data_IF_470192296757
#
_entry.id   IF_470192296757
#
_cell.length_a   1.000
_cell.length_b   1.000
_cell.length_c   1.000
_cell.angle_alpha   90.00
_cell.angle_beta   90.00
_cell.angle_gamma   90.00
#
_symmetry.space_group_name_H-M   'P 1'
#
loop_
_entity.id
_entity.type
_entity.pdbx_description
1 polymer ?
#
# COMPACT_ATOMS: atom_id res chain seq x y z
N UNK A 1 -24.90 -16.05 57.20
CA UNK A 1 -23.55 -15.43 56.80
C UNK A 1 -23.48 -16.14 55.61
N UNK A 2 -23.27 -14.78 54.74
CA UNK A 2 -22.91 -14.82 53.03
C UNK A 2 -21.76 -14.40 52.82
N UNK A 3 -20.20 -15.64 52.44
CA UNK A 3 -19.18 -14.84 52.27
C UNK A 3 -19.11 -14.64 51.30
N UNK A 4 -18.90 -13.28 51.07
CA UNK A 4 -18.61 -12.22 50.09
C UNK A 4 -17.16 -12.48 49.40
N UNK A 5 -16.97 -13.59 48.62
CA UNK A 5 -15.89 -13.77 47.73
C UNK A 5 -16.18 -12.85 46.57
N UNK A 6 -15.42 -11.46 46.79
CA UNK A 6 -15.31 -10.66 45.25
C UNK A 6 -14.60 -11.86 44.17
N UNK A 7 -14.91 -11.85 43.18
CA UNK A 7 -15.16 -11.95 41.71
C UNK A 7 -14.28 -10.81 41.25
N UNK A 8 -12.57 -10.87 41.36
CA UNK A 8 -11.65 -9.71 40.88
C UNK A 8 -12.20 -10.06 39.61
N UNK A 9 -12.40 -8.80 38.46
CA UNK A 9 -12.59 -9.32 36.67
C UNK A 9 -10.94 -9.33 37.16
N UNK A 10 -11.35 -10.61 35.97
CA UNK A 10 -9.85 -11.35 34.89
C UNK A 10 -10.20 -10.02 34.32
N UNK A 11 -8.49 -9.12 34.02
CA UNK A 11 -8.28 -8.22 33.39
C UNK A 11 -7.78 -9.14 32.19
N UNK A 12 -8.00 -8.93 30.89
CA UNK A 12 -7.71 -9.07 29.69
C UNK A 12 -6.16 -9.29 29.40
N UNK A 13 -5.37 -8.17 30.46
CA UNK A 13 -4.07 -8.14 30.19
C UNK A 13 -3.48 -9.78 31.34
N UNK A 14 -4.05 -10.18 32.31
CA UNK A 14 -3.53 -11.42 32.29
C UNK A 14 -3.22 -12.87 31.91
N UNK A 15 -3.89 -12.66 30.38
CA UNK A 15 -4.20 -13.92 29.30
C UNK A 15 -2.63 -13.77 28.84
N UNK A 16 -2.29 -12.36 28.39
CA UNK A 16 -1.37 -12.52 27.06
C UNK A 16 0.10 -12.37 27.77
N UNK A 17 1.25 -13.44 27.51
CA UNK A 17 2.90 -13.60 27.92
C UNK A 17 3.17 -11.96 27.74
N UNK A 18 4.21 -12.09 28.53
CA UNK A 18 4.74 -10.94 28.25
C UNK A 18 5.42 -10.29 27.07
N UNK A 19 5.86 -11.60 26.47
CA UNK A 19 6.22 -11.24 24.98
C UNK A 19 5.32 -11.36 23.94
N UNK A 20 3.54 -11.88 23.71
CA UNK A 20 2.97 -11.19 23.12
C UNK A 20 2.55 -9.53 23.60
N UNK A 21 2.58 -9.13 24.83
CA UNK A 21 2.84 -7.89 24.89
C UNK A 21 3.82 -6.85 24.05
N UNK A 22 4.98 -7.34 24.55
CA UNK A 22 5.73 -6.99 23.53
C UNK A 22 5.58 -6.36 21.82
N UNK A 23 5.39 -7.89 21.37
CA UNK A 23 5.63 -7.51 20.03
C UNK A 23 4.39 -6.86 19.46
N UNK A 24 3.64 -6.98 20.34
CA UNK A 24 1.71 -6.09 20.07
C UNK A 24 2.58 -4.40 20.01
N UNK A 25 2.87 -4.09 21.08
CA UNK A 25 3.74 -2.45 20.98
C UNK A 25 4.59 -1.98 20.30
N UNK A 26 5.75 -3.19 19.75
CA UNK A 26 6.64 -2.96 18.87
C UNK A 26 5.72 -2.74 17.33
N UNK A 27 5.06 -3.75 16.68
CA UNK A 27 3.87 -3.53 15.73
C UNK A 27 3.14 -2.37 15.91
N UNK A 28 2.49 -1.90 17.17
CA UNK A 28 2.09 -0.41 16.61
C UNK A 28 3.09 0.96 16.45
N UNK A 29 4.27 0.67 16.93
CA UNK A 29 5.20 1.90 16.69
C UNK A 29 5.72 1.65 15.21
N UNK A 30 5.90 0.16 15.05
CA UNK A 30 6.12 0.15 13.55
C UNK A 30 4.94 0.46 12.26
N UNK A 31 3.40 0.13 12.85
CA UNK A 31 2.79 0.97 11.89
C UNK A 31 2.37 2.15 12.29
N UNK A 32 3.11 2.80 13.10
CA UNK A 32 2.65 4.50 13.40
C UNK A 32 3.66 4.95 12.30
N UNK A 33 4.67 4.56 12.17
CA UNK A 33 6.00 5.17 11.49
C UNK A 33 5.74 4.46 9.48
N UNK A 34 5.21 3.54 9.65
CA UNK A 34 4.73 3.05 8.07
C UNK A 34 3.74 3.73 7.58
N UNK A 35 2.57 4.23 8.78
CA UNK A 35 1.58 4.52 7.94
C UNK A 35 1.65 6.28 7.46
N UNK A 36 2.73 6.52 8.64
CA UNK A 36 3.53 8.38 8.40
C UNK A 36 3.65 8.41 7.25
N UNK A 37 5.26 7.55 6.90
CA UNK A 37 5.82 7.30 5.56
C UNK A 37 4.78 7.56 4.21
N UNK A 38 3.75 6.27 4.43
CA UNK A 38 3.49 6.30 2.90
C UNK A 38 2.30 7.86 2.52
N UNK A 39 1.96 8.27 4.00
CA UNK A 39 0.65 9.60 4.07
C UNK A 39 1.50 10.58 3.29
N UNK A 40 2.75 10.64 4.30
CA UNK A 40 4.24 11.75 3.38
C UNK A 40 4.40 11.54 2.06
N UNK A 41 4.35 10.76 1.58
CA UNK A 41 5.02 10.31 0.76
C UNK A 41 6.45 9.89 0.49
N UNK A 42 6.94 9.57 1.71
CA UNK A 42 8.11 9.24 2.04
C UNK A 42 8.63 7.87 1.67
N UNK A 43 8.81 7.22 0.22
CA UNK A 43 8.38 6.02 0.06
C UNK A 43 9.72 5.18 0.72
N UNK A 44 11.02 6.07 0.67
CA UNK A 44 12.41 5.84 0.65
C UNK A 44 12.49 5.08 2.53
N UNK A 45 12.35 6.08 3.21
CA UNK A 45 11.50 5.63 4.10
C UNK A 45 10.43 4.11 4.90
N UNK A 46 9.23 4.26 4.29
CA UNK A 46 8.69 3.24 4.18
C UNK A 46 9.14 1.92 3.83
N UNK A 47 10.24 2.24 3.09
CA UNK A 47 10.87 0.66 2.70
C UNK A 47 11.78 0.09 3.43
N UNK A 48 12.34 1.48 3.79
CA UNK A 48 13.08 1.28 5.22
C UNK A 48 12.72 0.30 6.47
N UNK A 49 11.53 1.16 7.11
CA UNK A 49 10.55 0.83 8.23
C UNK A 49 9.99 -0.42 7.63
N UNK A 50 9.77 -1.29 6.37
CA UNK A 50 9.21 -2.71 6.06
C UNK A 50 10.44 -3.72 6.71
N UNK A 51 11.92 -3.49 6.54
CA UNK A 51 12.65 -3.73 6.75
C UNK A 51 12.79 -4.52 8.36
N UNK A 52 12.30 -3.38 9.44
CA UNK A 52 12.07 -3.58 10.25
C UNK A 52 10.37 -4.35 10.80
N UNK A 53 10.07 -4.88 10.31
CA UNK A 53 8.87 -5.62 10.18
C UNK A 53 9.49 -6.94 10.38
N UNK A 54 9.97 -7.11 9.39
CA UNK A 54 10.94 -8.47 9.46
C UNK A 54 11.89 -8.89 10.41
N UNK A 55 12.42 -7.60 11.21
CA UNK A 55 13.19 -8.42 11.97
C UNK A 55 12.68 -8.37 13.02
N UNK A 56 11.57 -7.48 13.23
CA UNK A 56 10.66 -7.79 14.80
C UNK A 56 9.69 -8.92 15.00
N UNK A 57 9.55 -9.62 13.17
CA UNK A 57 8.54 -11.02 13.37
C UNK A 57 7.15 -10.25 13.18
N UNK A 58 7.19 -8.95 13.12
CA UNK A 58 5.74 -8.34 12.82
C UNK A 58 4.86 -8.49 11.48
N UNK A 59 3.65 -8.28 12.08
CA UNK A 59 2.54 -8.39 10.63
C UNK A 59 2.53 -7.09 9.79
N UNK A 60 2.79 -6.55 8.41
CA UNK A 60 2.69 -5.71 7.90
C UNK A 60 1.04 -5.78 7.72
N UNK A 61 0.37 -4.04 7.55
CA UNK A 61 -0.99 -4.49 7.19
C UNK A 61 -1.13 -4.06 5.68
N UNK A 62 -1.81 -5.04 5.73
CA UNK A 62 -1.58 -5.79 4.23
C UNK A 62 -2.24 -4.67 3.07
N UNK A 63 -3.40 -3.41 3.79
CA UNK A 63 -3.22 -2.04 2.80
C UNK A 63 -2.30 -1.26 2.61
N UNK A 64 -1.04 -0.99 3.56
CA UNK A 64 -0.03 -0.60 3.37
C UNK A 64 0.79 -1.20 2.82
N UNK A 65 1.24 -2.33 2.81
CA UNK A 65 1.94 -3.58 1.50
C UNK A 65 1.52 -2.94 -0.08
N UNK A 66 0.34 -3.29 -0.03
CA UNK A 66 -0.33 -3.09 -1.24
C UNK A 66 0.23 -1.56 -1.84
N UNK A 67 -0.14 -0.42 -0.95
CA UNK A 67 0.60 1.13 -1.36
C UNK A 67 1.93 0.58 -1.89
N UNK A 68 2.87 -0.02 -0.93
CA UNK A 68 4.24 -0.13 -1.07
C UNK A 68 4.50 -0.06 -2.55
N UNK A 69 3.73 -1.30 -2.93
CA UNK A 69 3.82 -2.12 -4.15
C UNK A 69 3.49 -1.32 -5.03
N UNK A 70 2.31 -0.74 -5.18
CA UNK A 70 1.73 -0.14 -5.85
C UNK A 70 2.14 1.50 -6.18
N UNK A 71 3.12 2.31 -5.14
CA UNK A 71 3.64 3.53 -5.47
C UNK A 71 5.21 3.11 -5.72
N UNK A 72 5.82 1.72 -6.29
CA UNK A 72 6.64 1.44 -6.59
C UNK A 72 6.40 1.52 -8.20
N UNK A 73 7.71 2.51 -8.23
CA UNK A 73 8.16 2.05 -9.81
C UNK A 73 7.61 1.24 -10.95
N UNK A 74 6.89 1.06 -11.84
CA UNK A 74 6.51 0.18 -12.63
C UNK A 74 7.86 -0.36 -13.53
N UNK A 75 7.71 -1.88 -14.13
CA UNK A 75 8.86 -2.42 -13.83
C UNK A 75 9.51 -1.93 -15.13
N UNK A 76 11.46 -1.49 -14.84
CA UNK A 76 11.88 -0.85 -16.72
C UNK A 76 12.53 -1.89 -16.40
N UNK A 77 13.28 -2.79 -15.85
CA UNK A 77 14.51 -3.46 -16.23
C UNK A 77 14.39 -5.25 -15.15
N UNK A 78 13.94 -5.93 -16.16
CA UNK A 78 13.92 -7.24 -16.40
C UNK A 78 14.69 -8.46 -17.79
N UNK A 79 14.64 -9.38 -17.39
CA UNK A 79 15.43 -10.15 -18.11
C UNK A 79 14.28 -11.06 -19.35
N UNK A 80 12.71 -10.95 -18.36
CA UNK A 80 11.89 -11.15 -19.58
C UNK A 80 11.51 -9.85 -20.22
N UNK A 81 10.52 -10.12 -21.52
CA UNK A 81 10.10 -9.08 -22.03
C UNK A 81 9.70 -7.65 -21.11
N UNK A 82 9.82 -6.20 -20.92
CA UNK A 82 9.43 -5.30 -19.93
C UNK A 82 7.84 -5.34 -19.97
N UNK A 83 7.44 -5.42 -21.41
CA UNK A 83 6.08 -5.52 -21.12
C UNK A 83 5.01 -6.90 -20.45
N UNK A 84 5.71 -7.80 -20.58
CA UNK A 84 5.30 -8.92 -19.86
C UNK A 84 5.48 -8.79 -18.28
N UNK A 85 6.53 -8.12 -18.06
CA UNK A 85 6.74 -8.00 -16.32
C UNK A 85 5.83 -6.77 -15.72
N UNK A 86 5.29 -5.81 -16.74
CA UNK A 86 4.52 -4.94 -16.35
C UNK A 86 3.17 -5.26 -16.47
N UNK A 87 2.49 -5.96 -17.10
CA UNK A 87 1.14 -6.88 -17.12
C UNK A 87 1.28 -7.62 -15.53
N UNK A 88 2.19 -8.33 -15.55
CA UNK A 88 2.19 -9.70 -14.32
C UNK A 88 2.08 -8.26 -13.21
N UNK A 89 2.31 -7.31 -13.26
CA UNK A 89 2.71 -6.26 -12.14
C UNK A 89 1.11 -5.65 -11.65
N UNK A 90 0.57 -5.20 -13.51
CA UNK A 90 -0.28 -4.76 -12.59
C UNK A 90 -2.01 -5.46 -12.92
N UNK A 91 -1.67 -7.03 -13.40
CA UNK A 91 -2.64 -7.76 -12.55
C UNK A 91 -2.96 -8.55 -11.38
N UNK A 92 -1.81 -8.48 -10.79
CA UNK A 92 -1.48 -8.90 -9.12
C UNK A 92 -2.14 -7.63 -8.27
N UNK A 93 -1.94 -6.14 -8.84
CA UNK A 93 -2.32 -5.18 -8.32
C UNK A 93 -4.00 -5.25 -8.51
N UNK A 94 -4.55 -5.20 -9.74
CA UNK A 94 -6.00 -5.52 -9.89
C UNK A 94 -6.75 -6.19 -9.13
N UNK A 95 -6.08 -7.74 -8.68
CA UNK A 95 -6.52 -8.41 -7.69
C UNK A 95 -6.70 -8.05 -6.59
N UNK A 96 -5.54 -7.76 -5.86
CA UNK A 96 -5.72 -7.13 -4.49
C UNK A 96 -6.87 -6.07 -4.60
N UNK A 97 -6.49 -5.21 -5.37
CA UNK A 97 -7.40 -4.09 -5.12
C UNK A 97 -8.97 -4.53 -4.98
N UNK A 98 -9.06 -5.14 -5.83
CA UNK A 98 -10.34 -6.11 -5.85
C UNK A 98 -10.98 -6.71 -5.15
N UNK A 99 -10.30 -7.80 -4.33
CA UNK A 99 -10.30 -8.14 -3.03
C UNK A 99 -10.29 -7.02 -1.87
N UNK A 100 -9.71 -6.09 -2.33
CA UNK A 100 -9.65 -5.09 -0.90
C UNK A 100 -11.17 -4.37 -0.89
N UNK A 101 -11.27 -3.77 -2.19
CA UNK A 101 -12.84 -3.01 -2.77
C UNK A 101 -14.12 -4.35 -2.10
N UNK A 102 -13.87 -5.34 -2.02
CA UNK A 102 -14.78 -6.32 -1.65
C UNK A 102 -15.11 -6.80 -0.16
N UNK A 103 -13.90 -7.15 1.01
CA UNK A 103 -13.81 -7.05 1.93
C UNK A 103 -14.18 -5.47 2.24
N UNK A 104 -14.71 -4.56 1.72
CA UNK A 104 -14.89 -3.27 2.46
C UNK A 104 -16.19 -3.23 2.86
N UNK A 105 -17.12 -3.84 3.99
CA UNK A 105 -18.28 -3.36 4.22
C UNK A 105 -18.81 -2.80 4.47
N UNK A 106 -18.70 -1.21 4.54
CA UNK A 106 -18.72 0.31 4.93
C UNK A 106 -18.49 1.04 3.52
N UNK A 107 -19.52 1.86 3.32
CA UNK A 107 -19.84 2.73 2.41
C UNK A 107 -18.90 3.64 2.55
N UNK A 108 -18.85 3.84 3.71
CA UNK A 108 -18.14 5.42 4.25
C UNK A 108 -16.55 5.03 4.39
N UNK A 109 -16.13 4.14 3.77
CA UNK A 109 -14.09 4.07 4.16
C UNK A 109 -13.54 5.06 3.18
N UNK A 110 -13.12 6.19 3.67
CA UNK A 110 -12.29 7.10 3.20
C UNK A 110 -11.25 6.30 1.73
N UNK A 111 -10.92 5.47 2.46
CA UNK A 111 -10.08 5.01 1.20
C UNK A 111 -10.79 4.16 -0.45
N UNK A 112 -12.23 3.81 -0.09
CA UNK A 112 -12.98 3.43 -0.99
C UNK A 112 -12.96 4.32 -2.59
N UNK A 113 -13.10 5.27 -2.53
CA UNK A 113 -13.23 5.69 -3.97
C UNK A 113 -11.93 6.19 -4.39
N UNK A 114 -11.00 6.38 -3.82
CA UNK A 114 -9.30 6.71 -4.51
C UNK A 114 -9.34 4.76 -4.86
N UNK A 115 -9.75 4.07 -4.30
CA UNK A 115 -8.70 2.72 -4.46
C UNK A 115 -9.75 2.16 -6.04
N UNK A 116 -11.10 2.83 -6.12
CA UNK A 116 -12.17 2.29 -7.05
C UNK A 116 -11.55 3.12 -8.59
N UNK A 117 -11.04 4.57 -8.24
CA UNK A 117 -10.48 5.06 -9.21
C UNK A 117 -9.02 4.49 -9.53
N UNK A 118 -8.26 4.27 -8.77
CA UNK A 118 -7.42 2.83 -8.92
C UNK A 118 -7.54 2.01 -9.98
N UNK A 119 -8.33 1.35 -9.27
CA UNK A 119 -8.82 0.07 -9.76
C UNK A 119 -9.18 0.24 -11.53
N UNK A 120 -10.18 1.23 -11.81
CA UNK A 120 -10.62 1.61 -13.05
C UNK A 120 -9.51 2.10 -13.98
N UNK A 121 -8.44 3.05 -13.40
CA UNK A 121 -7.32 3.34 -14.46
C UNK A 121 -6.66 2.23 -14.24
N UNK A 122 -6.49 1.54 -13.95
CA UNK A 122 -5.77 0.00 -14.04
C UNK A 122 -6.23 -1.32 -14.66
N UNK A 123 -7.26 -1.46 -15.14
CA UNK A 123 -7.87 -2.27 -15.61
C UNK A 123 -8.33 -1.34 -17.07
N UNK A 124 -8.14 -0.49 -17.39
CA UNK A 124 -8.08 0.04 -18.60
C UNK A 124 -6.60 0.15 -18.78
N UNK A 125 -5.68 0.60 -17.86
CA UNK A 125 -4.17 0.24 -18.71
C UNK A 125 -3.72 -1.17 -19.23
N UNK A 126 -4.35 -1.80 -18.38
CA UNK A 126 -3.91 -3.33 -18.72
C UNK A 126 -4.33 -3.84 -19.73
N UNK A 127 -5.66 -4.08 -20.57
CA UNK A 127 -5.89 -4.09 -21.48
C UNK A 127 -5.09 -3.38 -23.05
N UNK A 128 -4.60 -1.78 -22.59
CA UNK A 128 -3.45 -1.54 -23.55
C UNK A 128 -2.28 -2.06 -23.41
N UNK A 129 -1.65 -2.49 -22.46
CA UNK A 129 -0.53 -3.59 -22.32
C UNK A 129 -0.77 -5.21 -23.09
N UNK A 130 -2.01 -5.61 -22.66
CA UNK A 130 -2.14 -6.16 -23.69
C UNK A 130 -2.70 -6.36 -25.06
N UNK A 131 -2.82 -5.14 -25.79
CA UNK A 131 -3.17 -5.21 -27.21
C UNK A 131 -1.81 -4.74 -27.56
N UNK A 132 -0.70 -3.87 -27.34
CA UNK A 132 0.55 -3.93 -27.66
C UNK A 132 1.42 -5.34 -27.77
N UNK A 133 0.99 -6.54 -26.69
CA UNK A 133 1.56 -8.02 -26.83
C UNK A 133 0.96 -8.73 -28.12
N UNK A 134 -0.40 -7.86 -27.77
CA UNK A 134 -1.55 -9.07 -28.99
C UNK A 134 -0.84 -8.65 -30.49
N UNK A 135 -0.39 -7.44 -30.84
CA UNK A 135 0.69 -6.97 -32.18
C UNK A 135 1.62 -7.02 -32.32
N UNK A 136 2.17 -7.86 -31.31
CA UNK A 136 3.41 -8.68 -31.69
C UNK A 136 2.93 -10.55 -31.82
N UNK A 137 1.97 -10.67 -31.15
CA UNK A 137 1.60 -12.14 -31.14
C UNK A 137 0.70 -12.51 -32.71
N UNK A 138 -0.12 -11.71 -32.41
CA UNK A 138 -1.21 -11.81 -33.10
C UNK A 138 -2.55 -13.10 -32.34
N UNK A 139 -2.40 -13.24 -30.90
CA UNK A 139 -2.71 -14.37 -30.16
C UNK A 139 -4.05 -13.11 -30.00
N UNK A 140 -5.27 -13.67 -30.76
CA UNK A 140 -6.72 -12.88 -30.62
C UNK A 140 -6.96 -13.48 -29.21
N UNK A 141 -7.23 -14.77 -29.25
CA UNK A 141 -7.87 -15.55 -27.94
C UNK A 141 -7.63 -15.30 -26.95
N UNK A 142 -6.11 -14.73 -26.39
CA UNK A 142 -5.51 -14.15 -25.38
C UNK A 142 -6.17 -12.87 -24.72
N UNK A 143 -6.57 -12.37 -25.60
CA UNK A 143 -6.36 -10.66 -25.60
C UNK A 143 -8.25 -10.66 -25.80
N UNK A 144 -8.84 -11.37 -26.34
CA UNK A 144 -9.99 -11.62 -26.02
C UNK A 144 -10.93 -11.73 -24.43
N UNK A 145 -9.85 -12.89 -23.88
CA UNK A 145 -10.21 -13.48 -22.66
C UNK A 145 -9.72 -12.54 -21.73
N UNK A 146 -8.30 -11.55 -21.93
CA UNK A 146 -8.38 -10.63 -21.01
C UNK A 146 -9.31 -9.08 -20.77
N UNK A 147 -9.96 -9.23 -22.34
CA UNK A 147 -10.80 -7.94 -22.64
C UNK A 147 -11.93 -8.46 -21.73
N UNK A 148 -12.31 -9.75 -21.94
CA UNK A 148 -14.01 -10.11 -21.01
C UNK A 148 -13.85 -10.20 -20.18
N UNK A 149 -11.96 -10.71 -19.19
CA UNK A 149 -12.12 -10.39 -17.38
C UNK A 149 -12.12 -9.03 -16.97
N UNK A 150 -11.73 -8.09 -17.76
CA UNK A 150 -11.85 -6.62 -16.71
C UNK A 150 -13.12 -5.75 -17.65
N UNK A 151 -13.65 -6.17 -18.61
CA UNK A 151 -14.34 -4.96 -19.25
C UNK A 151 -15.63 -6.70 -20.05
N UNK A 152 -16.35 -6.95 -18.83
CA UNK A 152 -17.76 -8.21 -19.30
C UNK A 152 -17.88 -8.01 -20.16
N UNK A 153 -18.74 -9.03 -21.30
CA UNK A 153 -19.26 -8.76 -22.68
C UNK A 153 -20.82 -8.26 -22.06
N UNK A 154 -21.34 -8.69 -21.16
CA UNK A 154 -22.93 -8.96 -20.43
C UNK A 154 -23.20 -8.05 -19.36
N UNK A 155 -21.83 -6.74 -19.32
CA UNK A 155 -21.85 -5.79 -18.45
C UNK A 155 -23.00 -4.77 -18.95
N UNK A 156 -23.76 -3.69 -18.37
CA UNK A 156 -24.96 -3.20 -18.56
C UNK A 156 -24.36 -1.58 -17.86
N UNK A 157 -22.69 -1.72 -17.24
CA UNK A 157 -22.58 -0.59 -17.63
C UNK A 157 -22.00 0.35 -19.33
N UNK A 158 -22.72 1.91 -19.30
CA UNK A 158 -22.04 2.35 -20.67
C UNK A 158 -20.60 2.50 -21.03
N UNK A 159 -19.97 2.71 -19.66
CA UNK A 159 -18.26 3.17 -19.91
C UNK A 159 -17.60 1.79 -20.36
N UNK A 160 -18.17 0.39 -20.00
CA UNK A 160 -17.47 -1.26 -20.12
C UNK A 160 -18.42 -1.15 -21.84
N UNK A 161 -19.36 -0.77 -22.08
CA UNK A 161 -19.66 -1.25 -23.69
C UNK A 161 -18.86 -0.58 -24.52
N UNK A 162 -18.75 0.99 -24.51
CA UNK A 162 -18.21 1.53 -25.14
C UNK A 162 -16.39 1.40 -25.25
N UNK A 163 -16.36 1.33 -23.91
CA UNK A 163 -14.72 0.53 -24.11
C UNK A 163 -14.39 -0.50 -24.68
N UNK A 164 -15.02 -1.58 -24.81
CA UNK A 164 -15.33 -3.05 -25.42
C UNK A 164 -15.25 -2.65 -26.70
N UNK A 165 -16.41 -1.76 -27.40
CA UNK A 165 -16.44 -1.24 -29.20
C UNK A 165 -15.35 -0.66 -29.56
N UNK A 166 -14.49 0.28 -28.75
CA UNK A 166 -13.53 0.48 -29.20
C UNK A 166 -12.15 -0.74 -29.02
N UNK A 167 -12.05 -1.39 -28.63
CA UNK A 167 -10.90 -2.35 -28.77
C UNK A 167 -11.49 -3.38 -29.74
N UNK A 168 -12.76 -4.10 -29.98
CA UNK A 168 -13.15 -4.31 -31.04
C UNK A 168 -13.02 -3.96 -32.33
N UNK A 169 -13.17 -2.21 -32.39
CA UNK A 169 -13.06 -1.68 -33.60
C UNK A 169 -11.34 -1.62 -33.84
N UNK A 170 -10.89 -1.19 -32.80
CA UNK A 170 -9.24 -1.88 -33.13
C UNK A 170 -8.68 -3.57 -33.94
N UNK A 171 -9.18 -4.29 -33.06
CA UNK A 171 -8.79 -5.71 -33.77
C UNK A 171 -9.24 -6.06 -35.01
N UNK A 172 -10.40 -5.08 -35.50
CA UNK A 172 -10.65 -5.33 -37.00
C UNK A 172 -9.56 -5.42 -38.28
N UNK A 173 -8.11 -4.32 -37.61
CA UNK A 173 -7.54 -3.99 -39.30
C UNK A 173 -6.22 -3.92 -37.89
N UNK A 174 -4.84 -4.91 -38.13
CA UNK A 174 -3.83 -4.68 -38.23
C UNK A 174 -2.66 -3.47 -38.11
N UNK A 175 -3.60 -2.55 -39.13
CA UNK A 175 -2.88 -1.21 -39.43
C UNK A 175 -3.71 -0.27 -38.66
N UNK A 176 -4.89 -0.51 -37.84
CA UNK A 176 -5.38 0.52 -37.35
C UNK A 176 -4.69 0.37 -35.93
N UNK A 177 -4.71 -0.83 -35.44
CA UNK A 177 -4.24 -1.51 -33.87
C UNK A 177 -2.62 -0.25 -34.08
N UNK A 178 -2.01 -0.80 -34.96
CA UNK A 178 -0.45 -0.54 -35.03
C UNK A 178 -0.32 1.41 -34.53
N UNK A 179 -2.03 1.94 -35.66
CA UNK A 179 -1.21 3.22 -35.64
C UNK A 179 -2.04 3.61 -34.03
N UNK A 180 -3.09 2.96 -33.53
CA UNK A 180 -3.56 3.47 -32.48
C UNK A 180 -2.08 3.17 -31.49
N UNK A 181 -1.62 2.25 -31.75
CA UNK A 181 0.00 1.62 -30.48
C UNK A 181 0.64 2.92 -30.58
N UNK A 182 0.83 3.39 -31.82
CA UNK A 182 1.86 4.31 -32.45
C UNK A 182 1.76 5.44 -31.54
N UNK A 183 0.85 6.18 -31.75
CA UNK A 183 0.17 7.50 -31.78
C UNK A 183 -0.67 8.11 -30.28
N UNK A 184 -0.88 6.84 -29.91
CA UNK A 184 -1.96 7.20 -28.71
C UNK A 184 -1.02 6.11 -27.59
N UNK A 185 -0.48 4.99 -27.69
CA UNK A 185 -0.33 4.47 -26.49
C UNK A 185 0.72 4.70 -25.95
N UNK A 186 2.18 3.93 -27.04
CA UNK A 186 3.08 4.32 -26.57
C UNK A 186 3.89 5.44 -26.12
N UNK A 187 3.78 6.24 -26.60
CA UNK A 187 4.38 7.68 -26.23
C UNK A 187 3.66 7.83 -24.88
N UNK A 188 2.68 7.28 -24.55
CA UNK A 188 1.66 7.88 -23.54
C UNK A 188 1.98 6.88 -22.24
N UNK A 189 2.61 5.51 -22.18
CA UNK A 189 2.29 4.41 -21.62
C UNK A 189 3.28 5.05 -20.41
N UNK A 190 4.80 5.05 -20.15
CA UNK A 190 5.21 5.66 -19.16
C UNK A 190 4.34 6.11 -18.12
N UNK A 191 3.83 7.77 -18.69
CA UNK A 191 3.21 8.60 -17.81
C UNK A 191 1.56 7.52 -17.52
N UNK A 192 0.60 7.26 -18.21
CA UNK A 192 0.01 6.40 -17.72
C UNK A 192 -0.06 5.39 -16.63
N UNK A 193 1.17 4.30 -16.56
CA UNK A 193 1.39 3.71 -15.77
C UNK A 193 2.26 4.65 -14.51
N UNK A 194 2.64 5.60 -14.71
CA UNK A 194 3.26 6.53 -13.44
C UNK A 194 1.86 7.45 -12.81
N UNK A 195 0.93 7.81 -13.31
CA UNK A 195 -0.40 8.03 -13.00
C UNK A 195 -1.40 7.02 -11.92
N UNK A 196 -0.70 5.73 -12.12
CA UNK A 196 -1.48 4.75 -10.74
C UNK A 196 -0.55 4.97 -9.76
N UNK A 197 0.83 5.13 -9.53
CA UNK A 197 1.44 5.58 -8.65
C UNK A 197 0.92 6.72 -7.86
N UNK A 198 0.46 7.66 -8.51
CA UNK A 198 -0.58 8.74 -7.90
C UNK A 198 -1.28 8.40 -7.28
N UNK A 199 -2.28 7.63 -7.81
CA UNK A 199 -3.70 7.39 -7.25
C UNK A 199 -3.59 6.59 -6.41
N UNK A 200 -2.21 5.42 -6.28
CA UNK A 200 -2.05 4.55 -5.08
C UNK A 200 -1.69 5.49 -3.60
N UNK A 201 -0.81 6.78 -4.30
CA UNK A 201 -0.66 7.76 -3.04
C UNK A 201 -1.66 8.75 -2.76
N UNK A 202 -2.77 8.64 -3.58
CA UNK A 202 -3.87 9.51 -2.44
C UNK A 202 -4.55 8.44 -2.18
N UNK A 203 -4.37 7.04 -2.53
CA UNK A 203 -5.36 5.82 -1.02
C UNK A 203 -4.31 5.71 -0.17
N UNK A 204 -3.38 6.05 0.44
CA UNK A 204 -1.91 6.28 1.25
C UNK A 204 -2.40 7.50 2.17
N UNK A 205 -2.75 8.77 1.68
CA UNK A 205 -3.24 9.70 2.04
C UNK A 205 -4.58 9.97 2.68
N UNK A 206 -5.76 8.55 2.49
CA UNK A 206 -6.82 8.46 3.18
C UNK A 206 -6.17 7.87 5.02
N UNK A 207 -5.39 7.51 4.84
CA UNK A 207 -4.22 6.61 6.26
C UNK A 207 -5.11 7.34 7.25
N UNK A 208 -5.24 6.95 8.52
CA UNK A 208 -5.47 7.83 9.48
C UNK A 208 -4.30 8.31 10.25
N UNK A 209 -4.39 9.06 11.01
CA UNK A 209 -3.60 10.22 11.69
C UNK A 209 -2.85 9.70 12.58
N UNK A 210 -2.06 9.80 12.71
CA UNK A 210 -0.41 8.91 13.58
C UNK A 210 -0.21 9.36 14.84
N UNK A 211 0.40 8.99 15.92
CA UNK A 211 1.61 9.37 16.62
C UNK A 211 2.58 10.25 15.92
N UNK A 212 3.32 10.53 14.81
CA UNK A 212 4.01 11.18 14.11
C UNK A 212 3.74 12.55 13.53
N UNK A 213 2.41 12.51 13.55
CA UNK A 213 1.57 13.92 12.85
C UNK A 213 1.81 14.87 14.13
N UNK A 214 1.43 14.72 15.61
CA UNK A 214 2.06 15.37 16.75
C UNK A 214 3.32 15.87 16.51
N UNK A 215 4.30 15.68 16.20
CA UNK A 215 5.33 16.34 16.73
C UNK A 215 5.72 18.08 15.81
N UNK A 216 6.34 18.29 16.97
CA UNK A 216 6.24 19.78 16.94
C UNK A 216 4.79 20.46 17.23
N UNK A 217 3.68 20.15 17.84
CA UNK A 217 2.27 20.40 18.02
C UNK A 217 2.35 20.25 19.49
N UNK A 218 0.96 20.92 20.03
CA UNK A 218 0.95 21.16 21.42
C UNK A 218 0.65 19.75 21.88
N UNK A 219 0.20 19.08 21.21
CA UNK A 219 -0.29 17.22 21.55
C UNK A 219 1.18 16.62 21.65
N UNK A 220 2.05 17.03 21.13
CA UNK A 220 3.46 15.76 21.64
C UNK A 220 3.65 15.64 22.76
N UNK A 221 2.76 16.80 23.86
CA UNK A 221 3.29 16.04 25.01
C UNK A 221 2.11 15.02 25.95
N UNK A 222 1.52 14.47 25.17
CA UNK A 222 0.41 13.61 24.98
C UNK A 222 1.10 12.09 24.48
N UNK A 223 1.66 12.53 23.55
CA UNK A 223 2.39 11.39 22.92
C UNK A 223 3.63 10.47 23.59
N UNK A 224 4.11 11.56 24.27
CA UNK A 224 4.81 11.28 25.61
C UNK A 224 4.82 10.74 26.54
N UNK A 225 3.62 10.32 27.11
CA UNK A 225 2.80 9.96 28.05
C UNK A 225 3.05 8.41 27.66
N UNK A 226 1.71 8.70 26.45
CA UNK A 226 1.66 7.30 25.75
C UNK A 226 3.19 6.85 25.19
N UNK A 227 4.80 7.15 24.90
CA UNK A 227 5.58 6.36 24.72
C UNK A 227 6.22 5.68 26.09
N UNK A 228 5.90 6.54 27.47
CA UNK A 228 6.83 6.31 28.31
C UNK A 228 5.91 5.53 28.85
N UNK A 229 4.55 4.80 28.62
CA UNK A 229 3.66 4.03 29.39
C UNK A 229 3.80 2.75 28.58
N UNK A 230 4.08 2.92 27.31
CA UNK A 230 4.98 1.53 26.55
C UNK A 230 6.18 1.01 26.79
N UNK A 231 6.86 2.21 27.00
CA UNK A 231 8.10 1.94 27.89
C UNK A 231 9.21 0.51 27.01
N UNK A 232 9.15 0.62 25.84
CA UNK A 232 9.71 -0.47 25.15
C UNK A 232 11.13 0.30 24.85
N UNK A 233 12.27 -0.17 24.04
CA UNK A 233 13.70 0.01 23.62
C UNK A 233 13.22 1.01 22.26
N UNK A 234 12.36 0.39 21.58
CA UNK A 234 11.56 1.32 20.41
C UNK A 234 11.36 2.70 20.64
N UNK A 235 9.98 2.80 21.66
CA UNK A 235 9.08 4.00 22.41
C UNK A 235 10.15 4.67 22.90
N UNK A 236 11.37 4.48 23.74
CA UNK A 236 12.40 4.97 24.45
C UNK A 236 13.13 6.00 23.23
N UNK A 237 13.53 5.18 22.47
CA UNK A 237 14.12 5.55 20.87
C UNK A 237 13.61 6.46 20.33
N UNK A 238 12.38 6.46 19.88
CA UNK A 238 11.16 7.52 19.21
C UNK A 238 11.61 8.71 20.13
N UNK A 239 11.32 8.30 21.62
CA UNK A 239 10.84 9.56 22.05
C UNK A 239 11.97 10.45 22.54
N UNK A 240 13.42 9.86 22.37
CA UNK A 240 14.63 10.59 22.55
C UNK A 240 15.17 11.29 21.44
N UNK A 241 14.60 10.64 20.22
CA UNK A 241 14.99 11.06 19.18
C UNK A 241 14.37 12.34 18.22
N UNK A 242 12.95 12.55 18.47
CA UNK A 242 12.04 13.15 18.26
C UNK A 242 11.80 14.45 19.26
N UNK A 243 12.62 14.20 20.19
CA UNK A 243 12.57 15.23 21.98
C UNK A 243 13.06 16.92 21.21
N UNK A 244 12.26 17.78 21.17
CA UNK A 244 12.63 18.83 20.68
C UNK A 244 13.04 19.38 19.23
N UNK A 245 12.05 18.25 18.10
CA UNK A 245 11.79 18.59 17.27
C UNK A 245 10.71 19.24 17.06
N UNK A 246 10.49 20.28 15.54
CA UNK A 246 9.32 20.79 15.18
C UNK A 246 8.55 20.20 14.40
N UNK A 247 9.48 19.38 12.99
CA UNK A 247 8.53 18.41 12.31
C UNK A 247 9.38 17.07 12.51
N UNK A 248 8.84 16.16 11.43
CA UNK A 248 9.28 14.67 11.24
C UNK A 248 9.46 14.49 9.90
N UNK A 249 10.73 14.45 9.21
CA UNK A 249 11.17 14.08 7.76
C UNK A 249 11.36 12.90 6.99
N UNK A 250 11.53 12.84 5.82
CA UNK A 250 11.90 11.42 5.45
C UNK A 250 13.64 11.03 5.56
N UNK A 251 14.07 12.03 5.98
CA UNK A 251 15.89 11.98 6.67
C UNK A 251 15.11 10.94 8.09
N UNK A 252 14.47 11.54 8.83
CA UNK A 252 14.84 11.86 10.51
C UNK A 252 13.87 9.94 10.58
N UNK A 253 13.06 9.40 9.77
CA UNK A 253 13.07 8.22 9.32
C UNK A 253 13.56 7.03 9.05
N UNK A 254 14.56 7.76 8.37
CA UNK A 254 15.74 6.68 7.77
C UNK A 254 16.74 6.50 8.93
N UNK A 255 16.76 7.74 8.96
CA UNK A 255 17.92 7.43 10.64
C UNK A 255 17.22 7.01 11.70
N UNK A 256 16.24 6.88 11.91
CA UNK A 256 15.70 5.91 13.23
C UNK A 256 15.62 4.82 12.70
N UNK A 257 14.99 4.25 11.71
CA UNK A 257 14.96 3.07 11.08
C UNK A 257 16.31 2.04 10.98
N UNK A 258 17.74 2.87 10.42
CA UNK A 258 19.04 2.53 10.66
C UNK A 258 19.36 2.27 11.68
N UNK A 259 19.37 3.20 13.18
CA UNK A 259 19.16 3.23 14.20
C UNK A 259 18.99 2.14 14.64
N UNK A 260 17.76 1.67 14.70
CA UNK A 260 16.51 0.51 15.24
C UNK A 260 17.34 -1.22 14.58
N UNK A 261 17.80 -0.68 13.68
CA UNK A 261 18.11 -2.17 12.66
C UNK A 261 19.55 -2.13 13.08
N UNK A 262 20.46 -1.47 13.64
CA UNK A 262 21.96 -1.40 14.34
C UNK A 262 22.00 -2.03 15.27
N UNK A 263 21.19 -1.33 15.99
CA UNK A 263 21.33 -1.89 17.58
C UNK A 263 20.47 -3.05 17.35
N UNK A 264 20.86 -4.24 17.96
CA UNK A 264 20.36 -5.48 18.78
C UNK A 264 19.72 -4.06 20.10
N UNK A 265 19.08 -4.19 19.75
CA UNK A 265 17.59 -3.51 20.92
C UNK A 265 18.40 -4.03 22.32
N UNK A 266 19.48 -3.33 23.09
CA UNK A 266 19.61 -4.50 24.03
C UNK A 266 18.70 -4.84 24.84
N UNK A 267 18.29 -5.69 25.30
CA UNK A 267 17.10 -6.52 26.08
C UNK A 267 17.93 -6.59 27.49
N UNK A 268 18.54 -5.33 27.84
CA UNK A 268 19.40 -4.98 28.88
C UNK A 268 19.50 -3.66 29.26
N UNK A 269 18.43 -2.76 28.69
CA UNK A 269 18.22 -1.49 29.18
C UNK A 269 17.21 -1.57 30.23
N UNK A 270 16.66 -2.72 31.07
CA UNK A 270 16.02 -3.20 32.04
C UNK A 270 16.35 -4.20 32.59
#
# INVERSE_FOLDING_TARGET
MVDLDTERPHSIADALSEEDTYDIIEEFILKNLLLFSLRKGFFKAAHSVLLLFHQFSCHVPSLAQWCLIATRDPPTKSSQSILQAQISWLDSLIAITESFIQSMDQPFCSFREPMVDYLTKARRSIIHLHLEAFSESGDMAVFLQELNRHFPADSTDPATRQYRLKFAQLLMSKTRTQRYLDERWLPHRSSTLSDLTDLAWKVAQQFPDVLLDKIGTNEWSDVDVILRHLNTAMSLCLREYFRGRSECTEQDILEFAHFADTQSLPSQLF
#
